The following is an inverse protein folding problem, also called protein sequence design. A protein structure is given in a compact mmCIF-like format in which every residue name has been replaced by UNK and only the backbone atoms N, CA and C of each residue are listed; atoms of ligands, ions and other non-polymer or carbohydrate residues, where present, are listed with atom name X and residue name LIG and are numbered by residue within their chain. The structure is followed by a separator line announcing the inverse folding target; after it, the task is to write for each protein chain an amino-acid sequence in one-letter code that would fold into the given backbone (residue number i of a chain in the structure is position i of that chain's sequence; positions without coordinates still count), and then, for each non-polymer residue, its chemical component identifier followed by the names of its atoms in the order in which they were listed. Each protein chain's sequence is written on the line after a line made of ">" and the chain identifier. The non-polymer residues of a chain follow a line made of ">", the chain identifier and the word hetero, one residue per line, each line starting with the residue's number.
data_IF_759731109509
#
_entry.id   IF_759731109509
#
_cell.length_a   1.000
_cell.length_b   1.000
_cell.length_c   1.000
_cell.angle_alpha   90.00
_cell.angle_beta   90.00
_cell.angle_gamma   90.00
#
_symmetry.space_group_name_H-M   'P 1'
#
loop_
_entity.id
_entity.type
_entity.pdbx_description
1 polymer ?
#
# COMPACT_ATOMS: atom_id res chain seq x y z
N UNK A 1 -5.07 16.52 -0.02
CA UNK A 1 -3.66 17.46 0.03
C UNK A 1 -3.81 18.90 -0.65
N UNK A 2 -3.91 18.59 -1.81
CA UNK A 2 -3.82 19.97 -3.06
C UNK A 2 -4.77 20.83 -3.06
N UNK A 3 -6.28 20.30 -2.90
CA UNK A 3 -7.41 20.72 -2.75
C UNK A 3 -7.45 22.02 -1.08
N UNK A 4 -6.80 21.70 -0.21
CA UNK A 4 -6.81 22.09 0.97
C UNK A 4 -5.56 22.81 0.81
N UNK A 5 -4.68 22.55 0.79
CA UNK A 5 -3.66 23.71 0.15
C UNK A 5 -3.94 24.95 -0.92
N UNK A 6 -4.23 24.81 -1.53
CA UNK A 6 -5.25 25.93 -2.69
C UNK A 6 -6.31 26.33 -2.24
N UNK A 7 -7.15 25.78 -1.24
CA UNK A 7 -8.12 27.04 -0.71
C UNK A 7 -7.28 27.29 0.55
N UNK A 8 -6.74 27.06 1.13
CA UNK A 8 -6.23 28.09 2.23
C UNK A 8 -4.98 29.08 1.48
N UNK A 9 -4.53 29.06 0.69
CA UNK A 9 -4.14 30.28 -0.20
C UNK A 9 -4.88 30.82 -0.88
N UNK A 10 -6.38 30.82 -1.46
CA UNK A 10 -6.70 31.56 -2.05
C UNK A 10 -7.29 32.28 -1.10
N UNK A 11 -8.07 31.90 0.12
CA UNK A 11 -7.98 32.92 1.23
C UNK A 11 -7.75 33.46 1.21
N UNK A 12 -5.93 32.86 1.89
CA UNK A 12 -5.59 34.28 2.41
C UNK A 12 -4.94 35.13 1.25
N UNK A 13 -4.87 34.91 0.08
CA UNK A 13 -4.35 35.81 -1.53
C UNK A 13 -5.67 36.65 -1.32
N UNK A 14 -6.99 36.56 -1.35
CA UNK A 14 -8.28 37.16 -1.49
C UNK A 14 -8.61 38.01 -0.37
N UNK A 15 -8.23 37.22 1.06
CA UNK A 15 -8.49 38.66 2.48
C UNK A 15 -7.55 39.55 2.57
N UNK A 16 -6.17 38.95 2.19
CA UNK A 16 -4.98 40.10 2.39
C UNK A 16 -4.75 40.57 0.94
N UNK A 17 -5.45 40.43 -0.15
CA UNK A 17 -5.18 41.78 -1.61
C UNK A 17 -3.89 40.92 -1.57
N UNK A 18 -3.30 40.25 -1.74
CA UNK A 18 -1.89 39.77 -2.05
C UNK A 18 -1.61 38.59 -3.06
N UNK A 19 -0.62 39.10 -3.74
CA UNK A 19 -0.33 37.86 -4.56
C UNK A 19 0.43 36.92 -3.62
N UNK A 20 0.22 35.23 -4.02
CA UNK A 20 0.50 34.40 -3.37
C UNK A 20 1.48 33.47 -4.28
N UNK A 21 2.83 32.97 -3.68
CA UNK A 21 3.71 31.96 -4.38
C UNK A 21 3.71 30.98 -3.58
N UNK A 22 3.78 29.83 -3.69
CA UNK A 22 3.90 28.72 -2.94
C UNK A 22 4.84 28.22 -3.93
N UNK A 23 6.31 27.49 -3.26
CA UNK A 23 7.25 26.70 -3.60
C UNK A 23 7.44 25.38 -2.60
N UNK A 24 7.25 24.75 -3.30
CA UNK A 24 7.39 23.11 -2.56
C UNK A 24 8.11 22.16 -3.31
N UNK A 25 9.07 21.14 -2.48
CA UNK A 25 9.85 20.70 -3.35
C UNK A 25 9.07 19.46 -3.76
N UNK A 26 9.61 18.55 -4.30
CA UNK A 26 9.35 17.27 -4.67
C UNK A 26 10.45 16.00 -4.39
N UNK A 27 9.78 14.94 -4.32
CA UNK A 27 10.67 13.36 -3.89
C UNK A 27 9.62 13.18 -2.83
N UNK A 28 10.58 12.20 -2.86
CA UNK A 28 10.67 11.24 -1.13
C UNK A 28 11.40 11.28 -0.60
N UNK A 29 11.01 11.30 1.02
CA UNK A 29 11.71 10.98 2.33
C UNK A 29 11.46 10.12 2.71
N UNK A 30 11.85 9.30 3.36
CA UNK A 30 11.63 7.80 3.74
C UNK A 30 9.91 7.67 3.23
N UNK A 31 8.95 7.84 4.57
CA UNK A 31 7.95 7.46 4.54
C UNK A 31 6.71 8.59 4.00
N UNK A 32 7.50 9.85 3.83
CA UNK A 32 6.68 10.87 3.16
C UNK A 32 7.03 11.53 1.72
N UNK A 33 5.69 11.99 0.87
CA UNK A 33 6.26 12.50 -0.80
C UNK A 33 5.91 13.57 -0.87
N UNK A 34 6.95 14.45 -1.12
CA UNK A 34 6.49 15.99 -1.65
C UNK A 34 5.66 15.54 -3.43
N UNK A 35 4.87 16.33 -3.46
CA UNK A 35 4.35 16.41 -4.43
C UNK A 35 4.44 17.84 -5.45
N UNK A 36 5.74 18.27 -4.75
CA UNK A 36 5.68 19.23 -5.63
C UNK A 36 4.81 20.56 -6.25
N UNK A 37 3.97 20.95 -7.51
CA UNK A 37 2.37 21.10 -7.78
C UNK A 37 2.86 23.00 -6.78
N UNK A 38 4.04 23.56 -7.14
CA UNK A 38 4.37 24.83 -6.74
C UNK A 38 3.72 25.87 -7.66
N UNK A 39 2.95 26.60 -7.30
CA UNK A 39 2.18 27.91 -8.07
C UNK A 39 2.27 29.04 -7.24
N UNK A 40 1.27 29.40 -8.02
CA UNK A 40 1.00 30.96 -7.76
C UNK A 40 -0.23 31.40 -8.09
N UNK A 41 -0.73 32.08 -6.75
CA UNK A 41 -2.04 32.97 -6.99
C UNK A 41 -1.84 34.83 -7.06
N UNK A 42 -3.30 35.54 -8.15
CA UNK A 42 -3.59 36.74 -7.57
C UNK A 42 -3.79 37.15 -6.96
N UNK A 43 -3.93 38.52 -6.62
CA UNK A 43 -4.45 38.94 -5.06
C UNK A 43 -5.99 38.73 -5.25
N UNK A 44 -6.53 38.58 -6.06
CA UNK A 44 -8.18 37.74 -6.33
C UNK A 44 -8.12 36.11 -5.89
N UNK A 45 -7.09 35.39 -5.17
CA UNK A 45 -6.86 34.17 -5.27
C UNK A 45 -6.99 33.17 -6.19
N UNK A 46 -7.40 34.18 -7.38
CA UNK A 46 -7.41 33.18 -8.24
C UNK A 46 -5.88 32.48 -9.37
N UNK A 47 -5.85 31.02 -9.13
CA UNK A 47 -5.01 30.57 -9.52
C UNK A 47 -4.19 30.99 -11.47
N UNK A 48 -3.14 31.49 -11.03
CA UNK A 48 -2.09 31.85 -12.03
C UNK A 48 -0.99 31.03 -12.64
N UNK A 49 -0.57 30.31 -12.16
CA UNK A 49 0.70 29.50 -12.46
C UNK A 49 0.61 28.06 -11.44
N UNK A 50 0.47 26.96 -12.11
CA UNK A 50 0.50 25.83 -11.59
C UNK A 50 2.02 24.64 -11.77
N UNK A 51 2.82 24.37 -11.40
CA UNK A 51 3.84 23.29 -11.84
C UNK A 51 3.67 21.92 -11.65
N UNK A 52 4.04 21.25 -12.25
CA UNK A 52 4.38 19.59 -12.62
C UNK A 52 4.14 18.94 -11.21
N UNK A 53 3.07 18.15 -11.09
CA UNK A 53 3.30 17.37 -9.88
C UNK A 53 4.37 15.98 -9.96
N UNK A 54 5.21 15.53 -8.83
CA UNK A 54 6.00 14.78 -8.87
C UNK A 54 7.00 14.56 -9.78
N UNK A 55 7.02 15.45 -10.32
CA UNK A 55 8.34 16.03 -11.46
C UNK A 55 9.45 17.13 -10.95
N UNK A 56 10.39 17.47 -11.35
CA UNK A 56 11.04 18.77 -11.12
C UNK A 56 10.56 19.18 -12.35
N UNK A 57 10.65 21.20 -12.17
CA UNK A 57 10.10 21.81 -12.92
C UNK A 57 10.79 23.13 -12.72
N UNK A 58 9.96 24.14 -13.64
CA UNK A 58 11.21 25.58 -13.56
C UNK A 58 9.92 26.49 -14.28
N UNK A 59 9.41 27.79 -13.89
CA UNK A 59 8.86 28.77 -14.46
C UNK A 59 9.70 30.04 -14.43
N UNK A 60 9.22 30.68 -14.92
CA UNK A 60 9.34 32.05 -14.49
C UNK A 60 8.27 32.68 -14.56
N UNK A 61 8.03 33.07 -13.64
CA UNK A 61 6.79 34.37 -12.97
C UNK A 61 6.78 35.92 -13.30
N UNK A 62 6.54 36.64 -13.49
CA UNK A 62 6.72 37.99 -13.60
C UNK A 62 5.59 38.95 -12.19
N UNK A 63 5.95 38.92 -10.92
CA UNK A 63 4.93 39.47 -9.85
C UNK A 63 4.36 40.60 -10.23
N UNK A 64 5.00 41.55 -11.36
CA UNK A 64 4.35 42.87 -11.40
C UNK A 64 3.51 42.85 -13.05
N UNK A 65 3.36 41.85 -13.20
CA UNK A 65 2.53 41.44 -14.95
C UNK A 65 1.04 41.39 -14.38
N UNK A 66 -0.04 41.49 -15.09
CA UNK A 66 -1.28 40.54 -15.16
C UNK A 66 -1.24 39.53 -15.45
N UNK A 67 -1.85 38.43 -15.10
CA UNK A 67 -2.00 36.98 -15.98
C UNK A 67 -3.20 36.12 -15.42
N UNK A 68 -3.58 35.64 -16.89
CA UNK A 68 -4.97 35.13 -16.47
C UNK A 68 -5.22 33.89 -15.82
N UNK A 69 -5.96 34.00 -15.09
CA UNK A 69 -6.45 32.83 -14.35
C UNK A 69 -6.40 31.52 -15.27
N UNK A 70 -5.83 30.47 -14.49
CA UNK A 70 -6.09 29.19 -14.95
C UNK A 70 -6.92 28.29 -14.35
N UNK A 71 -7.60 27.44 -15.20
CA UNK A 71 -8.67 26.63 -14.16
C UNK A 71 -8.07 25.35 -13.22
N UNK A 72 -8.88 25.77 -11.58
CA UNK A 72 -8.45 24.62 -10.65
C UNK A 72 -8.46 23.39 -10.80
N UNK A 73 -7.18 22.44 -11.15
CA UNK A 73 -7.50 21.21 -11.44
C UNK A 73 -8.01 20.33 -9.83
N UNK A 74 -9.45 20.36 -9.84
CA UNK A 74 -10.15 19.51 -9.07
C UNK A 74 -9.82 18.34 -8.86
N UNK A 75 -9.01 17.52 -8.27
CA UNK A 75 -9.35 16.19 -7.85
C UNK A 75 -10.31 15.49 -7.86
N UNK A 76 -11.09 14.57 -8.94
CA UNK A 76 -12.15 13.94 -8.32
C UNK A 76 -11.31 12.14 -7.94
N UNK A 77 -12.11 11.43 -7.78
CA UNK A 77 -11.92 10.34 -7.47
C UNK A 77 -10.69 9.59 -8.55
N UNK A 78 -11.13 9.37 -10.16
CA UNK A 78 -10.03 9.03 -10.70
C UNK A 78 -8.74 10.08 -10.69
N UNK A 79 -8.75 11.32 -10.46
CA UNK A 79 -7.43 12.15 -10.32
C UNK A 79 -6.44 11.52 -8.94
N UNK A 80 -7.27 11.31 -7.87
CA UNK A 80 -6.71 10.61 -6.36
C UNK A 80 -6.04 9.37 -6.77
N UNK A 81 -6.32 8.86 -7.77
CA UNK A 81 -5.54 6.81 -8.32
C UNK A 81 -4.49 7.82 -8.85
N UNK A 82 -4.27 8.62 -9.85
CA UNK A 82 -3.55 8.73 -10.74
C UNK A 82 -2.61 9.40 -9.76
N UNK A 83 -2.80 10.23 -8.55
CA UNK A 83 -1.74 11.39 -7.40
C UNK A 83 -1.46 10.24 -6.88
N UNK A 84 -1.85 9.17 -5.83
CA UNK A 84 -1.21 7.79 -5.69
C UNK A 84 -0.35 7.68 -6.66
N UNK A 85 -0.96 6.68 -7.69
CA UNK A 85 0.20 6.26 -8.41
C UNK A 85 1.67 6.79 -8.79
N UNK A 86 1.29 8.30 -9.06
CA UNK A 86 2.45 8.98 -8.86
C UNK A 86 3.27 9.27 -7.62
N UNK A 87 2.92 9.64 -6.66
CA UNK A 87 2.99 9.27 -5.29
C UNK A 87 4.33 7.73 -4.76
N UNK A 88 3.49 7.15 -5.30
CA UNK A 88 3.56 5.38 -5.17
C UNK A 88 5.37 5.11 -5.64
N UNK A 89 5.27 5.71 -6.98
CA UNK A 89 5.89 5.77 -8.07
C UNK A 89 7.49 6.73 -7.44
N UNK A 90 7.49 7.71 -7.30
CA UNK A 90 8.09 8.38 -6.72
C UNK A 90 8.95 8.45 -5.25
N UNK A 91 7.87 8.09 -4.19
CA UNK A 91 8.81 7.76 -3.09
C UNK A 91 9.74 6.14 -3.30
N UNK A 92 9.13 5.51 -4.05
CA UNK A 92 9.55 4.09 -4.08
C UNK A 92 11.18 4.42 -4.61
N UNK A 93 11.11 5.33 -6.39
CA UNK A 93 12.23 5.54 -6.70
C UNK A 93 13.43 6.58 -5.62
N UNK A 94 12.87 7.39 -5.00
CA UNK A 94 13.92 8.09 -3.82
C UNK A 94 14.13 7.29 -2.85
N UNK A 95 13.25 6.34 -2.15
CA UNK A 95 13.60 5.74 -1.35
C UNK A 95 15.11 4.55 -1.81
N UNK A 96 14.66 4.06 -2.94
CA UNK A 96 15.93 3.31 -3.09
C UNK A 96 16.57 4.17 -4.14
N UNK A 97 17.06 4.98 -4.63
CA UNK A 97 18.11 5.66 -5.13
C UNK A 97 18.60 6.73 -3.67
N UNK A 98 18.30 7.63 -3.09
CA UNK A 98 18.47 8.51 -1.85
C UNK A 98 19.53 7.05 -0.51
N UNK A 99 19.16 5.93 -0.45
CA UNK A 99 19.57 4.92 0.17
C UNK A 99 21.10 4.24 -0.62
N UNK A 100 21.19 4.34 -2.12
CA UNK A 100 21.59 3.76 -2.74
C UNK A 100 21.74 2.36 -3.00
N UNK A 101 20.45 2.07 -2.77
CA UNK A 101 20.04 0.52 -4.07
C UNK A 101 19.38 0.91 -4.95
N UNK A 102 19.58 -0.52 -5.59
CA UNK A 102 19.76 -0.88 -6.92
C UNK A 102 18.14 -1.70 -7.42
N UNK A 103 18.16 -2.78 -6.42
CA UNK A 103 17.42 -3.93 -6.79
C UNK A 103 16.43 -3.95 -6.00
N UNK A 104 15.37 -4.23 -6.36
CA UNK A 104 14.20 -5.34 -5.47
C UNK A 104 13.49 -6.32 -5.82
N UNK A 105 13.46 -7.06 -5.03
CA UNK A 105 12.67 -7.97 -4.69
C UNK A 105 11.41 -8.22 -3.88
N UNK A 106 10.45 -8.95 -4.38
CA UNK A 106 8.71 -9.39 -4.20
C UNK A 106 8.96 -10.49 -4.10
N UNK A 107 7.54 -11.11 -3.08
CA UNK A 107 7.34 -12.14 -3.55
C UNK A 107 5.79 -12.24 -4.04
N UNK A 108 5.85 -13.11 -5.27
CA UNK A 108 4.84 -12.68 -6.10
C UNK A 108 3.76 -13.83 -5.49
N UNK A 109 2.65 -13.65 -5.38
CA UNK A 109 1.68 -15.00 -4.99
C UNK A 109 0.65 -15.27 -5.93
N UNK A 110 0.44 -14.30 -7.21
CA UNK A 110 -0.67 -14.08 -8.19
C UNK A 110 -1.92 -13.77 -7.32
N UNK A 111 -1.63 -12.78 -6.50
CA UNK A 111 -2.87 -11.79 -5.46
C UNK A 111 -2.56 -10.43 -6.32
N UNK A 112 -3.73 -9.68 -5.74
CA UNK A 112 -3.69 -8.17 -6.42
C UNK A 112 -2.27 -7.20 -6.01
N UNK A 113 -2.23 -7.76 -4.57
CA UNK A 113 -1.16 -6.67 -3.63
C UNK A 113 -0.08 -6.74 -3.97
N UNK A 114 0.78 -8.27 -4.12
CA UNK A 114 1.71 -8.50 -5.12
C UNK A 114 1.81 -7.68 -6.48
N UNK A 115 0.94 -8.14 -7.12
CA UNK A 115 0.60 -7.81 -8.27
C UNK A 115 0.89 -5.77 -8.59
N UNK A 116 -0.17 -5.10 -7.66
CA UNK A 116 0.11 -3.87 -8.09
C UNK A 116 1.85 -3.31 -7.29
N UNK A 117 2.12 -4.23 -6.39
CA UNK A 117 3.65 -4.02 -6.28
C UNK A 117 4.43 -3.77 -6.90
N UNK A 118 4.57 -4.94 -7.63
CA UNK A 118 5.31 -5.45 -8.68
C UNK A 118 5.62 -4.58 -9.94
N UNK A 119 4.02 -4.30 -10.00
CA UNK A 119 4.01 -2.93 -11.51
C UNK A 119 4.76 -1.44 -11.09
N UNK A 120 4.29 -1.43 -9.51
CA UNK A 120 5.01 -0.01 -9.34
C UNK A 120 6.83 -0.01 -9.12
N UNK A 121 6.85 -1.28 -8.47
CA UNK A 121 8.38 -0.96 -8.40
C UNK A 121 8.95 -1.48 -9.65
N UNK A 122 8.27 -2.11 -11.13
CA UNK A 122 8.78 -1.91 -12.28
C UNK A 122 9.04 -0.23 -12.85
N UNK A 123 8.05 0.44 -12.69
CA UNK A 123 7.45 1.38 -13.40
C UNK A 123 8.82 2.70 -11.94
N UNK A 124 9.50 2.46 -11.25
CA UNK A 124 10.06 3.59 -10.13
C UNK A 124 11.44 3.02 -10.47
N UNK A 125 11.88 1.56 -10.81
CA UNK A 125 13.43 1.09 -10.47
C UNK A 125 13.55 0.60 -12.09
N UNK A 126 12.46 0.20 -13.38
CA UNK A 126 13.01 -0.61 -14.25
C UNK A 126 13.37 -1.51 -13.90
N UNK A 127 12.21 -2.90 -15.32
CA UNK A 127 12.53 -4.64 -15.27
C UNK A 127 13.59 -5.18 -14.49
N UNK A 128 14.78 -4.57 -14.95
CA UNK A 128 15.76 -4.92 -15.14
C UNK A 128 16.49 -5.04 -13.26
N UNK A 129 15.87 -4.46 -12.88
CA UNK A 129 15.93 -4.01 -11.10
C UNK A 129 15.24 -4.75 -10.12
N UNK A 130 13.87 -5.73 -11.23
CA UNK A 130 13.03 -6.10 -10.41
C UNK A 130 13.12 -7.73 -10.41
N UNK A 131 12.65 -8.32 -8.96
CA UNK A 131 12.72 -9.97 -9.52
C UNK A 131 11.92 -10.51 -8.32
N UNK A 132 10.89 -11.26 -8.99
CA UNK A 132 10.07 -11.82 -8.14
C UNK A 132 10.42 -13.58 -7.54
N UNK A 133 9.99 -14.16 -6.59
CA UNK A 133 10.32 -15.59 -6.06
C UNK A 133 8.97 -15.43 -6.00
N UNK A 134 8.10 -16.75 -6.65
CA UNK A 134 6.86 -17.88 -6.64
C UNK A 134 7.19 -18.35 -5.74
N UNK A 135 6.73 -18.89 -4.50
CA UNK A 135 6.98 -19.52 -3.24
C UNK A 135 5.59 -20.79 -3.49
N UNK A 136 5.03 -21.35 -3.78
CA UNK A 136 4.04 -22.18 -3.64
C UNK A 136 4.26 -22.98 -2.50
N UNK A 137 3.43 -23.49 -2.08
CA UNK A 137 3.33 -24.66 -0.97
C UNK A 137 2.26 -25.74 -1.83
N UNK A 138 2.06 -26.85 -0.33
CA UNK A 138 0.90 -27.96 -0.85
C UNK A 138 -0.28 -27.28 -0.53
N UNK A 139 -0.87 -26.05 -0.33
CA UNK A 139 -2.16 -25.63 -0.08
C UNK A 139 -1.93 -24.23 -1.59
N UNK A 140 -1.10 -23.85 -2.38
CA UNK A 140 -1.07 -23.18 -3.23
C UNK A 140 -2.11 -23.60 -4.54
N UNK A 141 -3.15 -22.58 -4.55
CA UNK A 141 -4.10 -23.48 -6.52
C UNK A 141 -2.79 -23.00 -7.56
N UNK A 142 -3.07 -23.92 -8.28
CA UNK A 142 -1.50 -23.76 -9.64
C UNK A 142 -2.32 -22.57 -10.09
N UNK A 143 -3.60 -21.95 -10.49
CA UNK A 143 -4.11 -20.82 -10.92
C UNK A 143 -3.29 -19.62 -9.78
N UNK A 144 -2.75 -19.57 -8.70
CA UNK A 144 -2.11 -18.58 -8.49
C UNK A 144 -0.82 -18.61 -9.09
N UNK A 145 -0.26 -19.67 -9.22
CA UNK A 145 1.25 -19.51 -9.69
C UNK A 145 1.05 -19.69 -11.18
N UNK A 146 0.53 -19.85 -12.36
CA UNK A 146 -0.38 -19.29 -13.39
C UNK A 146 -0.37 -17.96 -13.34
N UNK A 147 -0.87 -17.38 -12.28
CA UNK A 147 -0.95 -15.96 -12.88
C UNK A 147 -0.26 -15.14 -12.79
N UNK A 148 0.54 -15.60 -11.28
CA UNK A 148 2.23 -15.28 -11.03
C UNK A 148 3.14 -15.23 -11.73
N UNK A 149 3.37 -15.81 -12.57
CA UNK A 149 3.87 -16.13 -13.77
C UNK A 149 3.53 -14.71 -15.22
N UNK A 150 2.03 -15.22 -15.61
CA UNK A 150 1.74 -14.65 -16.71
C UNK A 150 2.29 -13.02 -16.19
N UNK A 151 1.49 -12.77 -15.03
CA UNK A 151 2.45 -11.31 -14.69
C UNK A 151 3.94 -10.91 -14.66
N UNK A 152 4.31 -11.97 -14.04
CA UNK A 152 5.97 -11.60 -14.26
C UNK A 152 6.52 -11.91 -15.66
N UNK A 153 5.77 -12.49 -16.91
CA UNK A 153 6.64 -12.42 -18.35
C UNK A 153 5.68 -11.38 -18.48
N UNK A 154 4.73 -10.38 -18.55
CA UNK A 154 4.31 -9.60 -19.66
C UNK A 154 5.11 -8.23 -18.79
N UNK A 155 5.52 -7.89 -17.04
CA UNK A 155 6.29 -7.05 -16.76
C UNK A 155 7.74 -7.21 -17.42
N UNK A 156 7.84 -8.36 -18.15
CA UNK A 156 9.49 -8.47 -18.34
C UNK A 156 9.76 -8.50 -17.32
N UNK A 157 10.05 -8.93 -16.06
CA UNK A 157 10.65 -9.85 -15.15
C UNK A 157 11.19 -10.65 -14.90
N UNK A 158 12.13 -11.01 -14.06
CA UNK A 158 13.27 -12.21 -13.77
C UNK A 158 12.53 -12.62 -12.71
N UNK A 159 12.46 -13.98 -12.51
CA UNK A 159 12.08 -14.46 -11.39
C UNK A 159 12.15 -15.96 -11.17
N UNK A 160 12.07 -16.71 -9.77
CA UNK A 160 12.53 -17.97 -9.84
C UNK A 160 11.14 -18.56 -8.73
N UNK A 161 11.36 -20.20 -9.08
CA UNK A 161 9.85 -20.98 -8.60
C UNK A 161 10.56 -21.58 -7.18
N UNK A 162 10.22 -21.17 -6.07
CA UNK A 162 10.99 -21.55 -4.99
C UNK A 162 10.19 -22.11 -4.26
N UNK A 163 9.31 -23.52 -4.23
CA UNK A 163 8.46 -24.16 -3.90
C UNK A 163 9.27 -24.30 -2.26
N UNK A 164 7.71 -23.94 -1.24
CA UNK A 164 8.44 -24.14 0.44
C UNK A 164 7.94 -25.25 0.73
N UNK A 165 7.62 -26.25 -0.03
CA UNK A 165 6.97 -27.40 0.48
C UNK A 165 7.64 -28.54 1.92
N UNK A 166 9.19 -28.65 0.86
CA UNK A 166 10.13 -29.51 1.64
C UNK A 166 10.79 -28.65 2.91
N UNK A 167 10.64 -27.19 2.93
CA UNK A 167 11.06 -26.48 4.20
C UNK A 167 10.12 -26.54 5.13
N UNK A 168 8.67 -26.39 4.92
CA UNK A 168 7.54 -26.39 5.74
C UNK A 168 7.43 -27.61 6.73
N UNK A 169 7.76 -28.94 5.72
CA UNK A 169 7.23 -29.86 6.27
C UNK A 169 8.65 -30.30 7.01
N UNK A 170 10.16 -30.04 6.98
CA UNK A 170 10.97 -30.20 7.73
C UNK A 170 10.85 -29.16 9.49
N UNK A 171 10.43 -28.28 9.17
CA UNK A 171 9.78 -27.35 10.57
C UNK A 171 8.63 -28.33 10.95
N UNK A 172 7.78 -28.55 10.82
CA UNK A 172 6.51 -29.12 11.21
C UNK A 172 7.06 -30.39 11.72
N UNK A 173 7.54 -31.26 10.97
CA UNK A 173 8.23 -32.39 11.44
C UNK A 173 8.93 -32.55 12.96
N UNK A 174 10.27 -31.40 12.55
CA UNK A 174 11.22 -30.46 14.09
C UNK A 174 10.07 -30.41 14.79
N UNK A 175 8.72 -29.41 14.99
CA UNK A 175 8.60 -29.38 16.06
C UNK A 175 7.34 -29.63 16.20
N UNK A 176 7.06 -30.83 15.96
CA UNK A 176 6.19 -32.56 16.68
C UNK A 176 6.52 -32.75 17.64
N UNK A 177 7.56 -32.78 18.25
CA UNK A 177 7.90 -33.53 19.84
C UNK A 177 7.56 -32.19 21.14
N UNK A 178 7.42 -30.77 20.53
CA UNK A 178 6.70 -30.17 21.13
C UNK A 178 5.49 -29.81 21.69
N UNK A 179 4.99 -29.41 20.04
CA UNK A 179 3.56 -29.07 19.75
C UNK A 179 2.80 -30.05 18.78
N UNK A 180 3.21 -31.29 19.23
CA UNK A 180 2.68 -32.58 18.41
C UNK A 180 1.31 -33.13 18.69
N UNK A 181 0.26 -33.38 18.30
CA UNK A 181 -1.44 -34.24 18.72
C UNK A 181 -2.27 -32.83 18.76
N UNK A 182 -2.19 -31.02 18.06
CA UNK A 182 -2.37 -30.14 18.33
C UNK A 182 -3.48 -30.69 16.75
N UNK A 183 -4.80 -29.76 16.67
CA UNK A 183 -5.15 -29.67 15.05
C UNK A 183 -4.47 -28.78 14.30
N UNK A 184 -4.59 -28.91 13.07
CA UNK A 184 -4.09 -27.49 12.31
C UNK A 184 -5.04 -26.11 12.94
N UNK A 185 -3.94 -25.20 12.81
CA UNK A 185 -4.54 -24.24 12.94
C UNK A 185 -3.63 -22.68 12.73
N UNK A 186 -3.92 -21.44 13.34
CA UNK A 186 -3.05 -20.56 12.52
C UNK A 186 -1.08 -20.72 12.75
N UNK A 187 -0.58 -21.61 13.81
CA UNK A 187 0.58 -22.24 13.53
C UNK A 187 1.26 -22.12 12.32
N UNK A 188 0.61 -23.69 11.90
CA UNK A 188 1.00 -24.08 10.10
C UNK A 188 0.80 -23.02 9.60
N UNK A 189 -0.44 -21.89 8.80
CA UNK A 189 -0.59 -20.98 8.66
C UNK A 189 0.75 -20.29 8.82
N UNK A 190 1.36 -19.40 9.80
CA UNK A 190 2.57 -18.86 10.02
C UNK A 190 3.71 -19.67 9.96
N UNK A 191 3.71 -20.53 10.03
CA UNK A 191 5.01 -21.16 9.49
C UNK A 191 5.08 -20.87 7.59
N UNK A 192 3.95 -20.95 7.34
CA UNK A 192 4.48 -20.96 5.71
C UNK A 192 4.68 -19.49 5.29
N UNK A 193 3.94 -18.93 5.79
CA UNK A 193 4.30 -17.19 5.78
C UNK A 193 5.75 -17.05 6.19
N UNK A 194 6.71 -17.08 7.20
CA UNK A 194 7.59 -17.00 7.14
C UNK A 194 8.81 -17.57 7.18
N UNK A 195 8.43 -19.27 6.38
CA UNK A 195 9.01 -19.63 5.77
C UNK A 195 9.48 -18.87 4.06
N UNK A 196 8.64 -18.38 3.29
CA UNK A 196 8.66 -17.05 2.34
C UNK A 196 9.31 -16.00 2.83
N UNK A 197 9.07 -15.56 3.91
CA UNK A 197 10.02 -14.01 4.00
C UNK A 197 11.37 -14.99 4.07
N UNK A 198 11.59 -16.45 5.12
CA UNK A 198 13.09 -16.79 4.88
C UNK A 198 13.89 -16.64 3.80
N UNK A 199 12.93 -17.29 2.60
CA UNK A 199 13.25 -17.33 1.08
C UNK A 199 13.82 -16.41 0.37
N UNK A 200 12.90 -15.15 0.76
CA UNK A 200 13.22 -13.50 0.46
C UNK A 200 14.10 -13.02 1.06
N UNK A 201 14.39 -13.01 1.99
CA UNK A 201 15.90 -12.47 3.03
C UNK A 201 17.10 -13.47 2.41
N UNK A 202 17.13 -14.36 2.15
CA UNK A 202 18.30 -15.10 1.51
C UNK A 202 18.32 -14.62 0.41
N UNK A 203 17.62 -14.31 -0.73
CA UNK A 203 17.91 -13.87 -1.68
C UNK A 203 18.21 -12.32 -1.52
N UNK A 204 17.58 -11.38 -0.68
CA UNK A 204 18.29 -9.99 -0.52
C UNK A 204 19.50 -10.19 -0.08
N UNK A 205 19.75 -11.02 1.01
CA UNK A 205 21.42 -11.03 2.20
C UNK A 205 22.92 -11.65 0.91
N UNK A 206 22.60 -12.57 0.03
CA UNK A 206 23.04 -12.91 -1.26
C UNK A 206 23.48 -12.41 -2.50
N UNK A 207 21.78 -11.84 -3.11
CA UNK A 207 22.58 -11.11 -3.99
C UNK A 207 22.14 -9.40 -3.96
N UNK A 208 21.84 -9.00 -2.91
CA UNK A 208 22.12 -7.34 -3.03
C UNK A 208 20.57 -6.45 -3.30
N UNK A 209 19.29 -7.89 -3.50
CA UNK A 209 18.02 -7.25 -3.40
C UNK A 209 17.42 -6.57 -1.89
N UNK A 210 16.45 -5.61 -2.16
CA UNK A 210 15.72 -5.12 -1.31
C UNK A 210 14.50 -5.32 -1.27
N UNK A 211 13.98 -5.94 0.08
CA UNK A 211 12.91 -6.71 -0.64
C UNK A 211 11.36 -5.90 -0.28
N UNK A 212 10.87 -5.60 -0.81
CA UNK A 212 9.46 -5.06 -0.65
C UNK A 212 8.35 -5.72 -0.19
N UNK A 213 7.58 -5.00 0.58
CA UNK A 213 6.46 -5.38 1.51
C UNK A 213 5.36 -4.85 0.53
N UNK A 214 4.21 -5.87 0.70
CA UNK A 214 3.20 -5.86 -0.24
C UNK A 214 1.36 -5.77 0.44
N UNK A 215 2.02 -5.91 1.97
CA UNK A 215 0.72 -5.26 2.65
C UNK A 215 -0.07 -4.24 2.08
N UNK A 216 -1.51 -4.33 2.59
CA UNK A 216 -2.40 -2.78 2.61
C UNK A 216 -2.72 -2.20 3.78
N UNK A 217 -3.52 -1.44 4.01
CA UNK A 217 -3.73 -0.73 4.92
C UNK A 217 -5.12 -1.43 6.13
N UNK A 218 -6.00 -2.13 4.95
CA UNK A 218 -7.13 -2.73 5.80
C UNK A 218 -6.79 -3.86 6.48
N UNK A 219 -5.58 -5.05 5.59
CA UNK A 219 -5.21 -6.15 6.25
C UNK A 219 -4.08 -6.00 7.69
N UNK A 220 -3.00 -4.49 7.44
CA UNK A 220 -2.91 -3.75 8.79
C UNK A 220 -3.35 -3.40 9.50
N UNK A 221 -4.53 -2.77 9.26
CA UNK A 221 -5.78 -2.16 10.26
C UNK A 221 -6.42 -3.40 11.14
N UNK A 222 -7.00 -4.76 10.63
CA UNK A 222 -7.19 -5.97 10.77
C UNK A 222 -6.39 -6.80 11.69
N UNK A 223 -4.92 -6.35 11.47
CA UNK A 223 -3.94 -7.36 11.71
C UNK A 223 -4.03 -8.69 10.95
N UNK A 224 -5.01 -8.88 9.83
CA UNK A 224 -4.81 -9.73 9.27
C UNK A 224 -3.48 -10.16 8.03
N UNK A 225 -2.54 -10.64 8.49
CA UNK A 225 -1.45 -11.21 8.32
C UNK A 225 -0.17 -10.99 9.75
N UNK A 226 0.86 -11.88 9.49
CA UNK A 226 1.92 -13.19 9.95
C UNK A 226 2.66 -12.07 10.42
N UNK A 227 3.02 -11.63 11.68
CA UNK A 227 4.22 -11.46 11.98
C UNK A 227 5.46 -11.74 11.84
N UNK A 228 6.84 -11.04 11.29
CA UNK A 228 8.24 -11.67 10.54
C UNK A 228 8.21 -12.90 9.44
N UNK A 229 6.17 -12.86 9.13
CA UNK A 229 6.16 -13.43 7.77
C UNK A 229 5.67 -12.46 6.00
N UNK A 230 4.71 -12.22 6.02
CA UNK A 230 4.09 -10.97 4.92
C UNK A 230 4.24 -9.44 5.45
N UNK A 231 4.60 -9.72 6.89
CA UNK A 231 4.46 -8.31 7.72
C UNK A 231 6.39 -7.61 6.94
N UNK A 232 7.09 -8.53 6.66
CA UNK A 232 8.41 -8.04 6.72
C UNK A 232 8.54 -7.44 5.09
N UNK A 233 9.71 -6.82 5.29
CA UNK A 233 10.29 -5.78 4.03
C UNK A 233 10.94 -4.86 4.74
N UNK A 234 11.64 -4.01 3.56
CA UNK A 234 12.62 -2.76 4.01
C UNK A 234 11.30 -1.92 3.54
N UNK A 235 10.20 -1.95 2.99
CA UNK A 235 9.48 -0.85 2.57
C UNK A 235 8.34 -1.19 1.98
N UNK A 236 6.97 -0.72 2.50
CA UNK A 236 5.76 -0.90 2.20
C UNK A 236 5.37 0.60 1.84
N UNK A 237 5.43 -0.12 0.28
CA UNK A 237 4.32 1.38 -0.84
C UNK A 237 3.17 1.34 -0.90
N UNK A 238 2.65 0.31 -0.82
CA UNK A 238 1.01 0.08 -0.88
C UNK A 238 0.33 -0.43 0.82
N UNK A 239 1.39 -0.53 1.49
CA UNK A 239 0.80 -0.01 3.52
C UNK A 239 -0.27 0.84 3.72
N UNK A 240 -1.02 2.29 3.19
CA UNK A 240 -1.69 3.05 3.66
C UNK A 240 -2.50 3.06 2.52
N UNK A 241 -2.57 2.61 1.96
CA UNK A 241 -3.50 2.19 1.11
C UNK A 241 -5.15 1.12 0.95
N UNK A 242 -6.13 1.35 1.19
CA UNK A 242 -7.14 0.24 1.06
C UNK A 242 -7.48 -0.47 0.19
N UNK A 243 -8.02 -1.94 0.94
CA UNK A 243 -7.89 -2.83 -0.56
C UNK A 243 -8.91 -2.28 -1.64
N UNK A 244 -9.78 -1.77 -1.51
CA UNK A 244 -10.30 -0.90 -2.41
C UNK A 244 -9.58 -0.24 -3.33
N UNK A 245 -8.75 0.93 -2.78
CA UNK A 245 -8.00 1.38 -3.60
C UNK A 245 -6.73 0.66 -4.25
N UNK A 246 -6.65 -0.39 -3.56
CA UNK A 246 -5.62 -1.42 -4.39
C UNK A 246 -6.10 -2.08 -5.99
N UNK A 247 -7.12 -2.23 -5.88
CA UNK A 247 -8.41 -2.71 -6.82
C UNK A 247 -8.02 -1.84 -8.27
N UNK A 248 -8.50 -0.24 -7.61
CA UNK A 248 -8.68 1.22 -8.43
C UNK A 248 -7.26 1.29 -9.08
N UNK A 249 -6.17 1.40 -8.53
CA UNK A 249 -4.87 1.24 -8.23
C UNK A 249 -4.34 0.52 -9.01
N UNK A 250 -4.69 -0.54 -9.62
CA UNK A 250 -4.86 -2.11 -10.71
C UNK A 250 -5.11 -1.67 -11.48
N UNK A 251 -6.50 -1.36 -11.64
CA UNK A 251 -7.40 -0.88 -13.16
C UNK A 251 -6.43 0.20 -13.67
N UNK A 252 -5.94 0.90 -13.03
CA UNK A 252 -5.36 2.34 -13.60
C UNK A 252 -4.12 1.90 -13.99
N UNK A 253 -3.05 1.09 -13.26
CA UNK A 253 -2.12 0.68 -14.16
C UNK A 253 -2.17 -0.10 -15.62
N UNK A 254 -3.45 -1.25 -15.69
CA UNK A 254 -3.61 -1.84 -17.02
C UNK A 254 -4.10 -1.05 -17.91
N UNK A 255 -4.51 0.67 -17.59
CA UNK A 255 -4.79 1.66 -18.44
C UNK A 255 -3.24 1.89 -19.32
N UNK A 256 -2.49 1.97 -18.11
CA UNK A 256 -1.44 2.62 -18.41
C UNK A 256 -0.24 1.57 -19.30
N UNK A 257 -0.69 0.34 -18.81
CA UNK A 257 0.45 -0.27 -19.37
C UNK A 257 -0.27 -1.99 -20.54
N UNK A 258 -1.71 -1.42 -21.07
CA UNK A 258 -2.13 -2.14 -21.94
C UNK A 258 -2.63 -3.52 -21.18
N UNK A 259 -3.08 -3.37 -19.96
CA UNK A 259 -3.54 -4.76 -19.58
C UNK A 259 -2.65 -5.95 -18.92
N UNK A 260 -1.37 -5.25 -18.33
CA UNK A 260 -0.34 -5.75 -18.08
C UNK A 260 -0.72 -6.99 -16.92
N UNK A 261 -1.42 -6.35 -16.14
CA UNK A 261 -2.51 -7.32 -14.79
C UNK A 261 -3.21 -8.01 -15.39
N UNK A 262 -3.12 -9.36 -15.42
CA UNK A 262 -3.98 -10.47 -15.99
C UNK A 262 -5.40 -10.23 -15.10
N UNK A 263 -6.91 -10.59 -15.95
CA UNK A 263 -8.26 -9.93 -15.39
C UNK A 263 -8.12 -11.13 -14.44
N UNK A 264 -7.25 -12.70 -14.22
CA UNK A 264 -7.64 -13.53 -12.91
C UNK A 264 -7.34 -12.86 -12.01
N UNK A 265 -6.31 -12.02 -11.93
CA UNK A 265 -5.99 -11.67 -10.67
C UNK A 265 -6.65 -10.38 -10.32
N UNK A 266 -7.47 -9.92 -11.42
CA UNK A 266 -8.27 -8.49 -10.39
C UNK A 266 -10.00 -9.56 -10.71
N UNK A 267 -9.99 -10.00 -10.82
CA UNK A 267 -11.43 -10.94 -10.45
C UNK A 267 -11.57 -11.85 -9.65
N UNK A 268 -10.26 -12.34 -9.05
CA UNK A 268 -10.03 -13.59 -7.93
C UNK A 268 -10.50 -12.76 -6.83
N UNK A 269 -11.30 -13.46 -5.91
CA UNK A 269 -11.58 -13.75 -4.30
C UNK A 269 -10.18 -13.16 -3.73
N UNK A 270 -9.75 -12.86 -2.39
CA UNK A 270 -8.95 -12.65 -1.85
C UNK A 270 -8.70 -13.73 -0.94
N UNK A 271 -7.55 -14.35 -0.67
CA UNK A 271 -7.26 -15.30 -0.22
C UNK A 271 -5.95 -15.13 -0.12
N UNK A 272 -5.09 -15.81 1.44
CA UNK A 272 -4.20 -16.05 1.71
C UNK A 272 -3.54 -17.32 1.26
N UNK A 273 -4.26 -18.53 0.88
CA UNK A 273 -3.88 -19.64 0.37
C UNK A 273 -3.00 -20.45 1.59
N UNK A 274 -3.12 -20.81 2.60
CA UNK A 274 -2.48 -21.47 3.58
C UNK A 274 -3.06 -22.57 4.13
N UNK A 275 -4.80 -22.39 3.57
CA UNK A 275 -4.98 -24.02 3.98
C UNK A 275 -5.92 -23.89 3.16
N UNK A 276 -6.49 -25.35 2.60
CA UNK A 276 -7.16 -25.90 1.55
C UNK A 276 -8.83 -25.22 1.46
N UNK A 277 -9.20 -24.66 0.32
CA UNK A 277 -9.88 -23.80 0.32
C UNK A 277 -10.15 -22.10 0.92
N UNK A 278 -9.27 -21.67 1.18
CA UNK A 278 -9.02 -19.83 2.47
C UNK A 278 -9.69 -19.85 1.56
N UNK A 279 -10.66 -18.53 2.20
CA UNK A 279 -11.06 -17.42 1.60
C UNK A 279 -10.98 -16.51 2.61
N UNK A 280 -10.48 -15.33 2.47
CA UNK A 280 -10.73 -13.80 3.17
C UNK A 280 -12.22 -14.18 4.11
N UNK A 281 -13.28 -13.82 2.93
CA UNK A 281 -14.86 -14.06 2.86
C UNK A 281 -15.40 -14.94 4.34
N UNK A 282 -14.56 -15.99 4.64
CA UNK A 282 -14.76 -17.26 5.65
C UNK A 282 -14.23 -15.94 6.98
N UNK A 283 -13.73 -15.14 7.09
CA UNK A 283 -13.22 -14.19 8.25
C UNK A 283 -14.14 -13.23 8.59
N UNK A 284 -13.86 -12.31 7.05
CA UNK A 284 -14.28 -10.69 7.17
C UNK A 284 -14.77 -10.77 6.30
N UNK A 285 -16.12 -9.85 6.53
CA UNK A 285 -16.96 -9.19 6.00
C UNK A 285 -16.57 -8.68 4.39
N UNK A 286 -17.22 -8.80 3.49
CA UNK A 286 -16.81 -8.15 2.02
C UNK A 286 -15.93 -6.71 2.09
N UNK A 287 -14.55 -6.54 1.49
CA UNK A 287 -13.84 -5.08 1.70
C UNK A 287 -14.63 -3.98 1.27
N UNK A 288 -15.38 -3.76 0.69
CA UNK A 288 -16.07 -2.64 0.90
C UNK A 288 -16.93 -2.01 1.88
N UNK A 289 -17.30 -3.08 2.89
CA UNK A 289 -18.07 -2.78 4.03
C UNK A 289 -16.72 -2.66 4.96
N UNK A 290 -15.47 -3.36 5.07
CA UNK A 290 -14.48 -3.42 6.14
C UNK A 290 -14.00 -1.83 5.78
N UNK A 291 -13.51 -1.17 4.41
CA UNK A 291 -12.53 -0.54 4.20
C UNK A 291 -13.83 1.27 4.40
N UNK A 292 -15.30 0.93 4.46
CA UNK A 292 -15.79 2.07 4.76
C UNK A 292 -15.99 2.06 6.11
N UNK A 293 -16.15 1.08 7.12
CA UNK A 293 -15.81 1.05 7.92
C UNK A 293 -14.76 1.53 8.75
N UNK A 294 -13.83 0.99 8.19
CA UNK A 294 -11.85 1.48 8.66
C UNK A 294 -12.06 3.06 8.57
N UNK A 295 -12.30 3.49 7.47
CA UNK A 295 -12.19 5.10 7.01
C UNK A 295 -12.63 5.79 7.85
N UNK A 296 -14.49 5.79 7.96
CA UNK A 296 -14.83 6.31 9.01
C UNK A 296 -14.45 6.17 10.34
N UNK A 297 -13.42 5.26 11.15
CA UNK A 297 -12.89 5.15 12.21
C UNK A 297 -11.81 5.47 12.34
N UNK A 298 -10.66 5.26 11.23
CA UNK A 298 -9.37 6.24 10.69
C UNK A 298 -9.09 7.56 10.36
N UNK A 299 -9.83 7.98 9.74
CA UNK A 299 -9.68 8.91 8.79
C UNK A 299 -10.67 10.25 8.94
N UNK A 300 -11.99 9.57 9.41
CA UNK A 300 -12.51 10.58 9.73
C UNK A 300 -12.93 10.67 11.35
N UNK A 301 -12.38 9.79 11.92
CA UNK A 301 -12.54 9.87 13.57
C UNK A 301 -13.71 9.32 13.76
N UNK A 302 -14.83 8.92 13.72
CA UNK A 302 -15.90 8.76 13.78
C UNK A 302 -16.19 7.74 15.06
N UNK A 303 -17.13 7.87 15.79
CA UNK A 303 -17.20 6.73 17.08
C UNK A 303 -18.18 5.51 16.22
N UNK A 304 -18.03 4.32 17.37
CA UNK A 304 -18.99 3.26 16.58
C UNK A 304 -20.16 3.42 16.58
N UNK A 305 -20.98 4.17 17.63
CA UNK A 305 -22.22 4.62 17.37
C UNK A 305 -22.73 5.39 16.12
N UNK A 306 -21.30 6.62 15.85
CA UNK A 306 -22.07 6.76 14.47
C UNK A 306 -22.08 6.27 13.44
N UNK A 307 -21.48 5.45 13.22
CA UNK A 307 -21.05 4.42 12.53
C UNK A 307 -22.38 3.70 12.02
N UNK A 308 -22.86 3.15 13.65
CA UNK A 308 -23.80 2.32 13.21
C UNK A 308 -25.53 3.07 12.68
N UNK A 309 -25.07 4.36 13.23
CA UNK A 309 -26.44 5.11 12.97
C UNK A 309 -26.15 5.51 11.31
N UNK A 310 -25.09 5.35 10.50
CA UNK A 310 -25.09 5.74 8.93
C UNK A 310 -25.52 4.12 8.63
N UNK A 311 -26.22 3.34 8.74
CA UNK A 311 -26.09 2.47 8.40
C UNK A 311 -25.80 1.03 8.19
N UNK A 312 -24.68 0.99 9.05
CA UNK A 312 -23.26 -0.47 9.28
C UNK A 312 -24.16 -1.15 10.38
N UNK A 313 -24.00 -2.68 10.10
CA UNK A 313 -24.31 -3.63 11.24
C UNK A 313 -23.40 -3.08 12.44
N UNK A 314 -24.42 -3.12 13.59
CA UNK A 314 -23.24 -2.88 14.54
C UNK A 314 -22.46 -4.43 15.17
N UNK A 315 -23.39 -5.73 14.72
CA UNK A 315 -21.90 -6.88 15.26
C UNK A 315 -20.74 -6.51 14.11
N UNK A 316 -21.02 -6.31 13.30
CA UNK A 316 -19.80 -6.56 12.15
C UNK A 316 -19.01 -4.78 12.47
N UNK A 317 -19.80 -3.48 13.42
CA UNK A 317 -18.47 -2.47 13.22
C UNK A 317 -17.80 -2.61 14.47
N UNK A 318 -18.41 -3.62 15.44
CA UNK A 318 -17.61 -4.06 16.84
C UNK A 318 -16.62 -4.68 16.54
N UNK A 319 -17.04 -5.71 15.62
CA UNK A 319 -15.93 -6.73 15.39
C UNK A 319 -14.57 -6.13 14.55
N UNK A 320 -14.97 -5.45 13.65
CA UNK A 320 -13.61 -4.29 12.82
C UNK A 320 -13.25 -4.00 14.05
N UNK A 321 -13.45 -2.86 15.25
CA UNK A 321 -13.04 -1.99 16.05
C UNK A 321 -12.13 -2.77 16.90
N UNK A 322 -12.68 -4.28 17.17
CA UNK A 322 -11.45 -4.58 18.53
C UNK A 322 -10.37 -5.28 17.42
N UNK A 323 -10.45 -5.77 16.17
CA UNK A 323 -9.77 -6.27 15.68
C UNK A 323 -8.46 -5.00 15.08
N UNK A 324 -8.96 -4.13 14.90
CA UNK A 324 -7.99 -2.84 14.72
C UNK A 324 -7.39 -2.29 16.21
N UNK A 325 -7.92 -2.27 17.48
CA UNK A 325 -7.65 -2.03 18.71
C UNK A 325 -6.54 -3.12 18.99
N UNK A 326 -6.85 -4.36 19.08
CA UNK A 326 -5.74 -5.66 19.66
C UNK A 326 -4.99 -5.85 18.80
N UNK A 327 -4.67 -5.17 17.43
CA UNK A 327 -3.42 -5.42 16.82
C UNK A 327 -2.31 -4.30 16.50
N UNK A 328 -2.59 -3.42 17.38
CA UNK A 328 -1.60 -2.50 17.19
C UNK A 328 -0.23 -2.78 17.66
N UNK A 329 0.06 -3.79 18.48
CA UNK A 329 1.59 -4.66 18.50
C UNK A 329 1.85 -5.50 17.11
N UNK A 330 0.93 -5.41 16.24
CA UNK A 330 1.82 -5.55 14.68
C UNK A 330 2.00 -4.85 14.04
N UNK A 331 1.54 -3.59 14.28
CA UNK A 331 1.91 -2.56 13.77
C UNK A 331 2.52 -2.06 13.71
N UNK A 332 3.01 -1.79 15.21
CA UNK A 332 4.50 -1.41 15.72
C UNK A 332 5.96 -2.20 15.05
N UNK A 333 5.30 -2.87 14.66
CA UNK A 333 7.04 -4.46 13.92
C UNK A 333 6.73 -4.21 12.58
N UNK A 334 5.52 -3.23 11.81
CA UNK A 334 6.20 -3.23 10.34
C UNK A 334 7.01 -2.13 9.51
N UNK A 335 7.30 -2.43 8.40
CA UNK A 335 8.55 -1.63 7.92
C UNK A 335 7.83 -0.58 7.72
N UNK A 336 9.32 0.57 7.37
CA UNK A 336 8.39 2.23 6.87
C UNK A 336 7.76 2.23 5.90
N UNK A 337 5.99 2.61 6.63
CA UNK A 337 5.05 2.70 5.19
C UNK A 337 4.82 3.80 4.39
N UNK A 338 5.22 4.26 2.78
CA UNK A 338 4.73 4.84 2.31
C UNK A 338 3.32 5.86 2.97
N UNK A 339 3.65 7.10 3.15
CA UNK A 339 2.12 8.32 3.64
C UNK A 339 1.12 8.50 2.32
N UNK A 340 0.25 7.72 2.31
CA UNK A 340 -0.79 8.04 0.92
C UNK A 340 -2.32 8.58 1.51
N UNK A 341 -2.42 8.54 3.01
CA UNK A 341 -3.79 8.73 3.50
C UNK A 341 -3.49 10.10 4.12
N UNK A 342 -4.55 10.42 4.68
CA UNK A 342 -4.36 11.73 5.63
C UNK A 342 -4.09 11.01 7.04
N UNK A 343 -4.10 9.36 7.67
CA UNK A 343 -4.04 9.09 9.25
C UNK A 343 -3.55 7.75 8.73
N UNK A 344 -2.29 7.79 8.08
CA UNK A 344 -1.73 6.97 8.15
C UNK A 344 -0.39 6.22 9.76
N UNK A 345 -1.21 4.37 9.72
CA UNK A 345 -0.14 4.14 11.24
C UNK A 345 1.29 4.35 10.94
N UNK A 346 1.22 4.50 12.55
CA UNK A 346 3.03 4.34 13.34
C UNK A 346 3.13 6.00 12.87
N UNK A 347 2.56 7.13 12.41
CA UNK A 347 2.29 8.37 12.64
C UNK A 347 1.15 9.04 13.06
N UNK A 348 0.39 9.35 12.09
CA UNK A 348 -1.08 10.05 12.49
C UNK A 348 -1.35 9.28 13.51
N UNK A 349 -1.95 7.86 13.56
CA UNK A 349 -2.50 6.88 14.17
C UNK A 349 -1.52 5.74 15.00
N UNK A 350 -1.01 6.25 16.59
CA UNK A 350 -0.24 5.20 16.87
C UNK A 350 -1.31 5.45 18.29
N UNK A 351 -1.34 3.98 19.00
CA UNK A 351 -1.92 3.80 20.24
C UNK A 351 -1.03 3.14 21.08
N UNK A 352 -0.95 3.66 22.70
CA UNK A 352 -0.01 2.66 23.21
C UNK A 352 -0.18 1.28 23.52
N UNK A 353 0.83 0.67 23.15
CA UNK A 353 0.47 -1.14 23.79
C UNK A 353 0.13 -1.44 25.00
N UNK A 354 0.56 -0.53 25.95
CA UNK A 354 0.09 -1.19 27.52
C UNK A 354 -1.45 -0.17 27.75
N UNK A 355 -2.28 -0.59 27.23
CA UNK A 355 -3.56 -0.16 27.61
C UNK A 355 -4.76 -1.15 27.26
N UNK A 356 -5.76 -1.05 27.70
CA UNK A 356 -6.98 -1.67 27.19
C UNK A 356 -8.29 -1.15 27.07
N UNK A 357 -8.25 -0.36 25.77
CA UNK A 357 -9.10 0.60 25.19
C UNK A 357 -10.12 -0.32 23.97
N UNK A 358 -9.87 -1.49 24.16
CA UNK A 358 -10.87 -2.06 23.31
C UNK A 358 -11.65 -3.28 24.15
N UNK A 359 -11.25 -3.37 25.50
CA UNK A 359 -12.82 -3.69 26.38
C UNK A 359 -13.69 -2.87 26.80
#
# INVERSE_FOLDING_TARGET
>A
MMTYRYNTMHDLAYVESKRIMLINQVGGSTEIVYDGTSGALNSRGELVLMMKSFEEDFAIFDTRAEHEPIAVPYTTYKDRTRMVYSAAVCGLHDYFGKNGYTKAAIGLSGGIDSAVVACLAVDALGRENVKALLMPSQFSSDHSVVDARELADNLGIAYDVVPITEAYKAVVDTMKPVIGGTAFDATEENIQARLRTVMLMALQNKCGYILLNSSNKSENALGFCTLYGDTAGAFSVTGDLYKGEIYDLARYINKLHDDVIPDSILTKEPSSELHPGQKDSDILPPYEVVDAILFRMIEEGQHREEIVNAGFDAEVVEKIHQMLMRNEKKRYQFPPVLRLSACAFGHERILPLTNKYGD
#
